data_IF_432034533285
#
_entry.id   IF_432034533285
#
_cell.length_a   1.000
_cell.length_b   1.000
_cell.length_c   1.000
_cell.angle_alpha   90.00
_cell.angle_beta   90.00
_cell.angle_gamma   90.00
#
_symmetry.space_group_name_H-M   'P 1'
#
loop_
_entity.id
_entity.type
_entity.pdbx_description
1 polymer ?
#
# COMPACT_ATOMS: atom_id res chain seq x y z
N UNK A 1 -19.07 -3.05 -6.79
CA UNK A 1 -18.90 -4.48 -8.24
C UNK A 1 -19.06 -5.84 -7.19
N UNK A 2 -18.25 -6.20 -6.35
CA UNK A 2 -18.63 -7.67 -5.47
C UNK A 2 -19.31 -7.87 -4.39
N UNK A 3 -19.67 -7.02 -3.71
CA UNK A 3 -20.99 -7.14 -2.92
C UNK A 3 -22.24 -6.96 -3.30
N UNK A 4 -22.28 -6.70 -4.40
CA UNK A 4 -24.10 -6.53 -5.13
C UNK A 4 -23.91 -8.00 -5.62
N UNK A 5 -22.67 -9.03 -6.36
CA UNK A 5 -22.62 -10.68 -6.16
C UNK A 5 -24.06 -10.96 -5.49
N UNK A 6 -24.66 -11.73 -6.40
CA UNK A 6 -25.67 -12.73 -5.53
C UNK A 6 -25.08 -14.03 -5.54
N UNK A 7 -23.84 -14.56 -5.57
CA UNK A 7 -23.09 -15.49 -5.77
C UNK A 7 -22.89 -16.00 -3.96
N UNK A 8 -23.04 -17.06 -3.47
CA UNK A 8 -23.22 -17.34 -1.97
C UNK A 8 -21.77 -17.59 -1.66
N UNK A 9 -21.32 -17.66 -2.33
CA UNK A 9 -19.77 -18.39 -2.06
C UNK A 9 -19.02 -16.91 -1.70
N UNK A 10 -19.36 -16.09 -2.58
CA UNK A 10 -18.58 -14.24 -3.12
C UNK A 10 -19.18 -13.92 -1.90
N UNK A 11 -20.24 -14.25 -1.13
CA UNK A 11 -20.96 -13.24 0.15
C UNK A 11 -20.53 -13.91 1.12
N UNK A 12 -19.89 -15.11 1.27
CA UNK A 12 -19.23 -15.92 2.34
C UNK A 12 -18.15 -15.54 2.61
N UNK A 13 -17.25 -15.57 1.56
CA UNK A 13 -15.83 -14.90 1.94
C UNK A 13 -15.84 -13.28 1.99
N UNK A 14 -16.55 -13.31 1.77
CA UNK A 14 -16.62 -11.11 1.96
C UNK A 14 -16.94 -10.77 3.04
N UNK A 15 -17.71 -11.86 4.02
CA UNK A 15 -18.14 -11.92 5.67
C UNK A 15 -16.82 -12.06 6.13
N UNK A 16 -16.00 -12.85 5.71
CA UNK A 16 -14.99 -13.79 6.85
C UNK A 16 -13.27 -12.06 6.60
N UNK A 17 -13.70 -11.48 5.63
CA UNK A 17 -12.83 -10.00 5.43
C UNK A 17 -13.62 -9.11 6.98
N UNK A 18 -12.47 -8.93 8.10
CA UNK A 18 -12.78 -8.35 8.88
C UNK A 18 -13.01 -7.07 8.60
N UNK A 19 -13.94 -6.78 8.65
CA UNK A 19 -14.57 -4.69 8.48
C UNK A 19 -14.18 -4.33 10.17
N UNK A 20 -13.59 -2.87 10.28
CA UNK A 20 -13.72 -2.12 11.64
C UNK A 20 -12.59 -2.37 12.51
N UNK A 21 -11.07 -3.17 11.91
CA UNK A 21 -10.03 -3.27 12.40
C UNK A 21 -9.33 -2.37 12.30
N UNK A 22 -9.08 -1.15 13.59
CA UNK A 22 -8.18 -0.36 13.78
C UNK A 22 -7.05 -0.54 13.66
N UNK A 23 -5.78 0.33 13.24
CA UNK A 23 -4.58 -0.38 13.06
C UNK A 23 -3.80 1.13 13.10
N UNK A 24 -2.55 0.71 13.42
CA UNK A 24 -1.64 1.76 13.60
C UNK A 24 0.22 1.30 13.23
N UNK A 25 0.75 2.17 12.64
CA UNK A 25 2.30 1.94 12.48
C UNK A 25 2.88 1.97 13.29
N UNK A 26 3.71 0.84 13.87
CA UNK A 26 4.49 1.31 15.19
C UNK A 26 5.51 -0.07 14.82
N UNK A 27 6.98 0.18 15.31
CA UNK A 27 8.17 -0.81 14.55
C UNK A 27 8.19 -1.37 15.78
N UNK A 28 7.82 -1.05 17.27
CA UNK A 28 8.18 -1.91 17.95
C UNK A 28 7.32 -3.04 19.09
N UNK A 29 6.03 -2.33 18.98
CA UNK A 29 5.07 -2.99 19.65
C UNK A 29 4.20 -2.77 18.40
N UNK A 30 4.38 -4.10 17.74
CA UNK A 30 3.15 -4.71 16.09
C UNK A 30 3.14 -5.69 16.51
N UNK A 31 1.85 -6.09 15.49
CA UNK A 31 1.03 -7.33 15.95
C UNK A 31 1.57 -8.22 14.78
N UNK A 32 1.93 -7.43 13.38
CA UNK A 32 1.80 -7.74 12.11
C UNK A 32 3.71 -7.32 11.51
N UNK A 33 4.04 -7.97 11.03
CA UNK A 33 5.03 -7.57 10.15
C UNK A 33 4.73 -8.28 8.85
N UNK A 34 5.06 -7.33 7.91
CA UNK A 34 5.01 -8.13 6.43
C UNK A 34 6.19 -7.16 5.29
N UNK A 35 6.63 -7.73 4.97
CA UNK A 35 7.44 -7.39 3.85
C UNK A 35 7.17 -8.15 2.50
N UNK A 36 6.86 -6.75 1.54
CA UNK A 36 5.87 -7.41 0.33
C UNK A 36 6.70 -7.08 -0.98
N UNK A 37 7.23 -7.67 -2.50
CA UNK A 37 7.83 -7.21 -3.33
C UNK A 37 7.96 -5.76 -3.32
N UNK A 38 8.74 -4.76 -3.24
CA UNK A 38 9.05 -3.42 -4.03
C UNK A 38 7.99 -3.29 -4.68
N UNK A 39 7.16 -2.02 -4.56
CA UNK A 39 7.08 -1.82 -6.05
C UNK A 39 6.78 -0.24 -6.04
N UNK A 40 7.14 0.64 -6.90
CA UNK A 40 7.89 2.18 -6.31
C UNK A 40 6.69 2.79 -8.00
N UNK A 41 6.00 3.54 -7.56
CA UNK A 41 4.79 4.45 -8.17
C UNK A 41 6.14 5.56 -8.97
N UNK A 42 7.25 5.28 -10.31
CA UNK A 42 7.21 6.53 -10.65
C UNK A 42 6.76 6.24 -11.90
N UNK A 43 5.59 7.12 -12.24
CA UNK A 43 5.23 7.52 -12.94
C UNK A 43 6.13 8.17 -14.31
N UNK A 44 5.83 7.36 -16.41
CA UNK A 44 6.38 8.54 -16.93
C UNK A 44 5.80 9.57 -17.07
N UNK A 45 5.80 10.91 -17.39
CA UNK A 45 5.66 11.91 -17.85
C UNK A 45 5.75 12.53 -19.07
N UNK A 46 5.14 13.27 -19.95
CA UNK A 46 5.00 13.71 -21.01
C UNK A 46 6.11 15.15 -20.82
N UNK A 47 7.61 14.60 -21.62
CA UNK A 47 8.08 16.16 -21.13
C UNK A 47 9.39 16.30 -22.20
N UNK A 48 9.21 17.78 -23.05
CA UNK A 48 10.25 17.90 -24.17
C UNK A 48 9.75 16.34 -25.59
N UNK A 49 8.42 16.44 -25.58
CA UNK A 49 8.10 15.27 -26.31
C UNK A 49 9.23 13.90 -26.26
N UNK A 50 9.13 13.48 -24.87
CA UNK A 50 10.06 12.23 -24.54
C UNK A 50 8.61 11.91 -23.20
N UNK A 51 8.80 10.78 -23.01
CA UNK A 51 8.49 10.24 -21.91
C UNK A 51 9.95 9.57 -21.01
N UNK A 52 9.17 10.29 -19.80
CA UNK A 52 10.28 10.41 -18.80
C UNK A 52 10.12 10.78 -17.67
N UNK A 53 10.40 9.68 -16.63
CA UNK A 53 10.19 9.13 -15.52
C UNK A 53 9.98 10.48 -14.59
N UNK A 54 8.93 10.68 -13.57
CA UNK A 54 8.41 12.15 -13.03
C UNK A 54 9.59 12.15 -11.80
N UNK A 55 10.21 11.61 -11.28
CA UNK A 55 11.52 11.40 -10.46
C UNK A 55 12.78 11.87 -11.18
N UNK A 56 13.17 12.07 -12.36
CA UNK A 56 14.04 12.84 -13.08
C UNK A 56 13.81 13.83 -13.14
N UNK A 57 12.82 14.56 -13.24
CA UNK A 57 12.14 15.89 -13.57
C UNK A 57 11.68 16.65 -12.35
N UNK A 58 11.38 16.02 -11.04
CA UNK A 58 10.98 16.45 -9.67
C UNK A 58 11.80 16.10 -8.54
N UNK A 59 12.41 16.57 -8.05
CA UNK A 59 13.52 16.12 -6.86
C UNK A 59 12.31 15.88 -5.23
N UNK A 60 11.02 16.90 -5.64
CA UNK A 60 9.79 15.96 -4.45
C UNK A 60 9.69 14.28 -4.71
N UNK A 61 9.11 14.32 -6.14
CA UNK A 61 9.06 12.91 -6.79
C UNK A 61 9.63 12.21 -6.11
N UNK A 62 11.53 12.35 -6.53
CA UNK A 62 12.52 11.54 -6.58
C UNK A 62 12.73 11.27 -4.67
N UNK A 63 12.34 12.34 -3.70
CA UNK A 63 12.22 11.83 -2.61
C UNK A 63 11.40 11.13 -1.97
N UNK A 64 10.56 11.29 -2.38
CA UNK A 64 8.72 10.71 -2.24
C UNK A 64 9.29 9.14 -2.88
N UNK A 65 10.09 8.79 -3.79
CA UNK A 65 10.03 7.14 -4.09
C UNK A 65 11.49 6.85 -3.06
N UNK A 66 12.36 7.46 -2.86
CA UNK A 66 13.45 7.21 -2.10
C UNK A 66 12.49 6.76 -0.86
N UNK A 67 11.85 7.44 -0.20
CA UNK A 67 10.79 7.06 1.44
C UNK A 67 10.44 6.14 1.29
N UNK A 68 9.54 5.81 -0.54
CA UNK A 68 8.81 4.79 -0.22
C UNK A 68 9.60 3.32 -0.52
N UNK A 69 10.61 3.53 -0.82
CA UNK A 69 11.48 2.16 -1.30
C UNK A 69 12.09 1.82 -0.16
N UNK A 70 12.72 2.49 0.69
CA UNK A 70 12.74 2.12 2.29
C UNK A 70 11.95 1.84 2.79
N UNK A 71 10.90 2.41 3.15
CA UNK A 71 9.47 1.80 3.58
C UNK A 71 9.40 0.26 3.22
N UNK A 72 9.05 -0.05 1.38
CA UNK A 72 9.07 -1.10 1.16
C UNK A 72 10.20 -1.83 1.79
N UNK A 73 11.54 -1.54 1.18
CA UNK A 73 12.49 -2.69 2.20
C UNK A 73 12.10 -2.98 3.39
N UNK A 74 12.25 -2.09 4.28
CA UNK A 74 11.87 -2.39 5.60
C UNK A 74 10.79 -3.30 6.31
N UNK A 75 9.65 -3.10 4.91
CA UNK A 75 8.44 -3.66 5.16
C UNK A 75 7.83 -2.92 6.12
N UNK A 76 6.23 -3.61 6.53
CA UNK A 76 5.15 -2.69 7.37
C UNK A 76 5.47 -3.45 8.66
N UNK A 77 5.18 -2.34 9.73
CA UNK A 77 4.73 -3.45 11.25
C UNK A 77 3.75 -2.45 11.52
N UNK A 78 2.38 -2.94 11.50
CA UNK A 78 1.32 -3.00 11.98
C UNK A 78 1.05 -3.24 13.52
N UNK A 79 0.16 -2.39 14.17
CA UNK A 79 0.07 -2.74 15.58
C UNK A 79 -1.93 -2.87 15.26
N UNK A 80 -2.53 -3.31 16.04
CA UNK A 80 -3.55 -3.36 16.06
C UNK A 80 -4.45 -2.77 17.42
N UNK A 81 -5.36 -1.30 17.23
CA UNK A 81 -5.77 -0.75 18.43
C UNK A 81 -6.94 -0.92 18.77
N UNK A 82 -8.07 -2.33 17.92
CA UNK A 82 -8.84 -2.25 18.51
C UNK A 82 -10.02 -2.91 17.03
N UNK A 83 -10.75 -4.21 17.36
CA UNK A 83 -11.45 -4.92 16.25
C UNK A 83 -12.58 -5.08 16.53
N UNK A 84 -13.60 -4.83 16.06
CA UNK A 84 -14.90 -4.84 16.53
C UNK A 84 -16.22 -5.92 16.05
#
# INVERSE_FOLDING_TARGET
MLRLSEDQEVKTLLNQIHRGVNVKEAKSEYDLHRRNKVRLIDPSVLYENKLISASKLSEDVKRMNEKAKEKAENGMYVKIISNL
#
